data_IF_740086819840
#
_entry.id   IF_740086819840
#
_cell.length_a   1.000
_cell.length_b   1.000
_cell.length_c   1.000
_cell.angle_alpha   90.00
_cell.angle_beta   90.00
_cell.angle_gamma   90.00
#
_symmetry.space_group_name_H-M   'P 1'
#
loop_
_entity.id
_entity.type
_entity.pdbx_description
1 polymer ?
#
# COMPACT_ATOMS: atom_id res chain seq x y z
N UNK A 1 -17.67 -29.71 27.27
CA UNK A 1 -17.28 -30.05 28.57
C UNK A 1 -18.14 -29.84 30.14
N UNK A 2 -18.66 -28.22 30.23
CA UNK A 2 -19.51 -27.52 31.28
C UNK A 2 -20.35 -28.17 31.79
N UNK A 3 -21.65 -28.37 30.50
CA UNK A 3 -22.63 -29.30 30.74
C UNK A 3 -22.63 -30.58 31.62
N UNK A 4 -21.41 -31.54 31.00
CA UNK A 4 -21.58 -32.99 31.36
C UNK A 4 -21.30 -33.08 32.24
N UNK A 5 -20.25 -32.03 33.35
CA UNK A 5 -19.91 -32.08 34.29
C UNK A 5 -20.73 -31.74 35.77
N UNK A 6 -22.05 -31.18 35.37
CA UNK A 6 -22.85 -31.31 36.39
C UNK A 6 -23.80 -32.24 36.82
N UNK A 7 -23.64 -32.91 35.93
CA UNK A 7 -24.61 -34.39 35.91
C UNK A 7 -23.96 -35.49 36.64
N UNK A 8 -22.58 -35.53 37.07
CA UNK A 8 -21.59 -36.41 37.26
C UNK A 8 -21.36 -36.01 39.01
N UNK A 9 -22.10 -35.06 39.61
CA UNK A 9 -21.11 -34.70 41.50
C UNK A 9 -19.66 -34.91 41.36
N UNK A 10 -19.08 -34.26 39.73
CA UNK A 10 -17.60 -34.51 40.38
C UNK A 10 -17.28 -32.95 41.05
N UNK A 11 -16.25 -32.99 42.00
CA UNK A 11 -15.99 -31.85 43.00
C UNK A 11 -15.10 -30.99 42.08
N UNK A 12 -15.67 -29.34 42.56
CA UNK A 12 -14.75 -28.41 41.41
C UNK A 12 -13.08 -28.19 41.70
N UNK A 13 -12.79 -29.67 42.79
CA UNK A 13 -11.28 -29.40 42.74
C UNK A 13 -10.58 -30.36 42.26
N UNK A 14 -11.30 -31.13 41.37
CA UNK A 14 -10.85 -32.23 40.93
C UNK A 14 -10.51 -31.87 38.79
N UNK A 15 -11.46 -31.13 38.49
CA UNK A 15 -11.59 -30.55 37.15
C UNK A 15 -10.77 -29.35 37.30
N UNK A 16 -10.47 -28.83 38.65
CA UNK A 16 -8.88 -27.50 38.68
C UNK A 16 -7.76 -27.86 38.63
N UNK A 17 -7.80 -29.50 39.21
CA UNK A 17 -6.44 -30.22 39.08
C UNK A 17 -6.13 -30.49 37.70
N UNK A 18 -7.35 -31.50 36.58
CA UNK A 18 -7.03 -32.02 35.50
C UNK A 18 -6.56 -30.71 34.59
N UNK A 19 -7.28 -29.56 34.71
CA UNK A 19 -6.93 -28.68 33.67
C UNK A 19 -5.32 -28.08 34.28
N UNK A 20 -4.71 -27.77 35.43
CA UNK A 20 -3.76 -27.63 36.09
C UNK A 20 -2.98 -28.70 35.22
N UNK A 21 -3.01 -30.16 35.43
CA UNK A 21 -1.96 -30.76 35.08
C UNK A 21 -2.07 -30.78 33.34
N UNK A 22 -3.59 -30.74 32.79
CA UNK A 22 -3.67 -30.73 31.11
C UNK A 22 -2.25 -29.54 30.86
N UNK A 23 -2.02 -28.41 31.56
CA UNK A 23 -1.56 -27.19 31.29
C UNK A 23 -0.02 -27.47 31.33
N UNK A 24 -0.09 -27.68 32.44
CA UNK A 24 1.45 -28.31 32.80
C UNK A 24 2.13 -29.52 31.84
N UNK A 25 1.39 -30.87 31.43
CA UNK A 25 1.69 -31.51 30.12
C UNK A 25 1.79 -31.13 29.11
N UNK A 26 1.01 -29.81 28.65
CA UNK A 26 1.32 -29.09 27.55
C UNK A 26 2.48 -28.28 27.38
N UNK A 27 3.14 -27.37 28.18
CA UNK A 27 4.06 -26.72 28.62
C UNK A 27 5.03 -28.06 28.61
N UNK A 28 5.31 -28.71 29.19
CA UNK A 28 6.17 -29.56 29.09
C UNK A 28 6.39 -30.71 27.54
N UNK A 29 5.31 -30.75 26.95
CA UNK A 29 5.65 -31.18 25.54
C UNK A 29 5.91 -29.82 25.02
N UNK A 30 5.92 -29.08 25.08
CA UNK A 30 6.15 -27.80 23.91
C UNK A 30 7.86 -27.93 24.85
N UNK A 31 8.43 -27.65 25.71
CA UNK A 31 9.51 -27.61 26.46
C UNK A 31 10.41 -28.92 25.14
N UNK A 32 9.95 -29.83 26.02
CA UNK A 32 10.90 -31.06 24.88
C UNK A 32 10.64 -30.94 23.31
N UNK A 33 9.85 -30.18 22.91
CA UNK A 33 9.68 -30.42 21.56
C UNK A 33 10.88 -29.23 21.04
N UNK A 34 10.75 -28.39 21.95
CA UNK A 34 11.96 -27.16 21.38
C UNK A 34 13.16 -27.50 21.73
N UNK A 35 13.54 -28.41 22.96
CA UNK A 35 14.65 -29.08 23.36
C UNK A 35 15.17 -30.16 22.05
N UNK A 36 14.13 -31.31 21.50
CA UNK A 36 14.37 -32.25 20.28
C UNK A 36 14.95 -31.31 19.39
N UNK A 37 14.04 -29.93 19.06
CA UNK A 37 14.37 -29.43 17.69
C UNK A 37 15.47 -29.03 17.82
N UNK A 38 16.06 -28.15 19.03
CA UNK A 38 17.43 -27.77 19.03
C UNK A 38 18.29 -28.66 19.14
N UNK A 39 18.35 -30.04 19.85
CA UNK A 39 19.78 -31.27 19.45
C UNK A 39 19.66 -31.49 18.53
N UNK A 40 18.46 -31.87 17.48
CA UNK A 40 18.65 -32.05 16.08
C UNK A 40 19.30 -30.69 15.28
N UNK A 41 19.19 -30.01 15.86
CA UNK A 41 19.93 -28.37 14.82
C UNK A 41 20.99 -28.36 15.58
N UNK A 42 21.54 -28.84 16.83
CA UNK A 42 22.75 -28.58 17.40
C UNK A 42 23.55 -29.78 16.44
N UNK A 43 23.13 -31.10 16.32
CA UNK A 43 23.37 -32.09 15.39
C UNK A 43 23.79 -31.87 14.00
N UNK A 44 23.21 -31.05 13.30
CA UNK A 44 23.20 -30.75 11.98
C UNK A 44 24.31 -29.50 11.84
N UNK A 45 24.87 -28.84 12.54
CA UNK A 45 25.72 -27.61 12.60
C UNK A 45 27.08 -28.82 13.10
N UNK A 46 26.66 -29.53 13.63
CA UNK A 46 28.23 -30.87 13.86
C UNK A 46 28.64 -31.10 12.69
N UNK A 47 27.94 -31.28 12.17
CA UNK A 47 27.78 -32.68 11.28
C UNK A 47 28.64 -31.12 9.84
N UNK A 48 27.85 -29.97 9.67
CA UNK A 48 28.30 -29.11 8.93
C UNK A 48 29.92 -28.82 9.00
N UNK A 49 30.33 -28.64 10.42
CA UNK A 49 31.69 -27.91 10.85
C UNK A 49 32.25 -29.33 10.76
N UNK A 50 32.15 -30.51 10.86
CA UNK A 50 32.52 -31.68 10.28
C UNK A 50 33.40 -31.97 9.07
N UNK A 51 32.69 -31.69 8.54
CA UNK A 51 32.82 -31.77 7.08
C UNK A 51 33.38 -30.35 6.04
N UNK A 52 33.62 -29.32 6.86
CA UNK A 52 34.53 -28.34 6.13
C UNK A 52 33.50 -27.82 5.17
N UNK A 53 32.30 -27.29 5.02
CA UNK A 53 31.41 -26.99 4.54
C UNK A 53 31.29 -25.06 4.93
N UNK A 54 32.31 -24.40 4.29
CA UNK A 54 32.36 -22.92 4.26
C UNK A 54 30.79 -22.87 3.81
N UNK A 55 29.79 -22.74 4.75
CA UNK A 55 28.55 -22.32 4.26
C UNK A 55 28.64 -20.61 4.44
N UNK A 56 28.65 -19.62 3.01
CA UNK A 56 28.26 -18.73 3.38
C UNK A 56 26.88 -18.51 3.92
N UNK A 57 27.30 -18.14 4.93
CA UNK A 57 25.67 -17.56 6.16
C UNK A 57 24.72 -16.63 5.35
N UNK A 58 25.21 -15.62 5.03
CA UNK A 58 24.42 -14.79 4.41
C UNK A 58 23.48 -14.98 3.53
N UNK A 59 24.84 -15.85 2.13
CA UNK A 59 24.09 -16.36 1.17
C UNK A 59 22.93 -17.19 1.27
N UNK A 60 23.02 -18.04 2.20
CA UNK A 60 21.95 -19.27 3.11
C UNK A 60 21.00 -18.36 3.50
N UNK A 61 21.31 -17.36 4.06
CA UNK A 61 19.74 -16.33 4.75
C UNK A 61 18.91 -16.00 3.24
N UNK A 62 19.52 -15.29 2.34
CA UNK A 62 19.07 -15.35 0.76
C UNK A 62 18.21 -16.38 0.48
N UNK A 63 18.57 -17.36 0.51
CA UNK A 63 17.73 -18.49 -0.13
C UNK A 63 17.04 -18.62 0.94
N UNK A 64 16.92 -18.71 2.08
CA UNK A 64 15.77 -19.47 3.29
C UNK A 64 15.23 -17.94 3.14
N UNK A 65 15.34 -17.07 3.17
CA UNK A 65 14.27 -16.11 2.72
C UNK A 65 13.42 -15.66 1.84
N UNK A 66 13.99 -16.75 0.49
CA UNK A 66 13.47 -16.29 -0.77
C UNK A 66 12.49 -17.33 -0.94
N UNK A 67 12.81 -18.72 0.21
CA UNK A 67 11.53 -19.98 -0.23
C UNK A 67 10.74 -19.68 1.39
N UNK A 68 11.24 -18.63 1.87
CA UNK A 68 9.98 -18.77 2.98
C UNK A 68 10.02 -19.15 4.37
N UNK A 69 11.46 -19.77 4.49
CA UNK A 69 11.34 -20.70 5.63
C UNK A 69 12.49 -20.09 6.60
N UNK A 70 11.37 -19.70 7.88
CA UNK A 70 11.36 -18.88 8.80
C UNK A 70 12.08 -19.55 9.70
N UNK A 71 11.89 -21.00 9.97
CA UNK A 71 12.66 -21.62 11.24
C UNK A 71 14.20 -21.72 10.90
N UNK A 72 14.62 -21.94 9.12
CA UNK A 72 15.96 -21.68 8.55
C UNK A 72 16.44 -20.52 8.80
N UNK A 73 15.70 -19.33 8.75
CA UNK A 73 16.35 -18.05 9.14
C UNK A 73 16.64 -17.37 10.59
N UNK A 74 15.69 -18.08 11.12
CA UNK A 74 15.92 -18.02 12.60
C UNK A 74 17.38 -18.44 13.22
N UNK A 75 17.21 -19.80 12.73
CA UNK A 75 18.90 -20.69 13.19
C UNK A 75 19.99 -19.76 12.59
N UNK A 76 19.92 -19.23 10.76
CA UNK A 76 21.26 -18.60 10.50
C UNK A 76 21.24 -17.00 11.27
N UNK A 77 20.30 -16.85 11.13
CA UNK A 77 20.43 -15.59 12.23
C UNK A 77 21.28 -15.51 13.89
N UNK A 78 20.67 -16.33 14.94
CA UNK A 78 21.06 -16.45 16.13
C UNK A 78 22.28 -17.47 16.35
N UNK A 79 22.70 -18.04 15.26
CA UNK A 79 23.71 -19.63 15.74
C UNK A 79 24.82 -19.01 14.77
N UNK A 80 23.91 -18.89 13.28
CA UNK A 80 24.93 -18.59 12.24
C UNK A 80 25.56 -17.18 12.39
N UNK A 81 25.24 -16.21 13.37
CA UNK A 81 25.49 -15.19 13.23
C UNK A 81 25.46 -14.04 12.02
N UNK A 82 24.52 -14.65 11.21
CA UNK A 82 23.79 -12.90 10.32
C UNK A 82 23.72 -11.75 10.27
N UNK A 83 24.52 -11.08 9.87
CA UNK A 83 24.63 -9.73 10.13
C UNK A 83 24.21 -8.70 8.85
N UNK A 84 23.90 -9.36 7.79
CA UNK A 84 23.51 -8.35 6.41
C UNK A 84 21.97 -8.83 5.96
N UNK A 85 20.77 -8.15 6.70
CA UNK A 85 19.50 -7.94 6.16
C UNK A 85 19.19 -7.45 5.22
N UNK A 86 20.31 -6.49 4.69
CA UNK A 86 19.62 -5.61 3.06
C UNK A 86 19.57 -6.54 2.25
N UNK A 87 19.93 -7.17 1.78
CA UNK A 87 19.63 -8.36 0.53
C UNK A 87 18.52 -9.43 0.44
N UNK A 88 18.63 -10.18 1.71
CA UNK A 88 17.46 -11.08 2.30
C UNK A 88 16.07 -10.27 2.07
N UNK A 89 16.11 -9.07 2.65
CA UNK A 89 15.18 -7.95 2.99
C UNK A 89 14.24 -7.31 1.46
N UNK A 90 15.17 -7.09 0.87
CA UNK A 90 14.90 -6.90 -0.36
C UNK A 90 14.11 -7.74 -1.77
N UNK A 91 15.19 -8.80 -1.24
CA UNK A 91 14.66 -10.23 -2.82
C UNK A 91 12.90 -10.55 -1.73
N UNK A 92 12.76 -10.31 -0.86
CA UNK A 92 11.36 -10.72 0.40
C UNK A 92 10.75 -9.86 0.03
N UNK A 93 11.05 -8.88 0.05
CA UNK A 93 9.75 -7.23 -0.23
C UNK A 93 9.43 -7.34 -1.78
N UNK A 94 10.48 -7.66 -2.78
CA UNK A 94 10.16 -7.67 -4.25
C UNK A 94 9.16 -8.79 -5.11
N UNK A 95 9.25 -10.00 -4.26
CA UNK A 95 8.15 -11.00 -4.10
C UNK A 95 7.11 -10.95 -3.40
N UNK A 96 6.91 -9.91 -2.40
CA UNK A 96 5.41 -9.85 -1.82
C UNK A 96 5.71 -11.06 -1.00
N UNK A 97 6.62 -11.56 0.18
CA UNK A 97 6.41 -12.54 0.78
C UNK A 97 6.27 -11.54 2.45
N UNK A 98 5.44 -11.36 2.38
CA UNK A 98 5.07 -10.42 3.96
C UNK A 98 5.65 -10.94 5.23
N UNK A 99 5.55 -12.49 5.18
CA UNK A 99 5.55 -13.29 6.81
C UNK A 99 7.44 -12.40 6.96
N UNK A 100 8.10 -13.09 5.71
CA UNK A 100 9.32 -12.76 5.61
C UNK A 100 10.10 -11.36 6.05
N UNK A 101 9.39 -10.54 5.48
CA UNK A 101 9.45 -8.62 6.03
C UNK A 101 8.65 -8.44 7.05
N UNK A 102 8.10 -8.43 7.69
CA UNK A 102 7.50 -8.83 9.05
C UNK A 102 8.63 -9.00 10.14
N UNK A 103 9.10 -10.22 9.49
CA UNK A 103 10.17 -11.15 10.74
C UNK A 103 11.76 -10.57 10.34
N UNK A 104 12.39 -9.45 9.49
CA UNK A 104 12.99 -8.51 9.38
C UNK A 104 12.47 -7.18 10.16
N UNK A 105 11.40 -6.58 9.61
CA UNK A 105 10.97 -5.42 10.73
C UNK A 105 11.10 -5.47 11.67
N UNK A 106 10.33 -6.70 12.26
CA UNK A 106 10.47 -7.37 13.94
C UNK A 106 11.63 -7.32 14.95
N UNK A 107 12.66 -7.42 13.89
CA UNK A 107 14.48 -7.72 14.60
C UNK A 107 15.23 -6.76 14.40
N UNK A 108 14.47 -4.79 13.68
CA UNK A 108 14.94 -3.95 13.50
C UNK A 108 15.96 -3.75 12.50
N UNK A 109 15.49 -3.80 11.65
CA UNK A 109 16.18 -3.49 10.14
C UNK A 109 16.47 -1.80 10.15
N UNK A 110 17.36 -1.34 9.63
CA UNK A 110 18.09 0.04 9.71
C UNK A 110 17.36 0.93 8.19
N UNK A 111 17.56 1.90 9.18
CA UNK A 111 16.62 2.57 8.10
C UNK A 111 16.46 2.90 6.46
N UNK A 112 17.61 2.30 6.22
CA UNK A 112 18.47 2.70 4.90
C UNK A 112 17.83 1.35 4.25
N UNK A 113 17.91 0.00 5.18
CA UNK A 113 17.47 -1.16 4.41
C UNK A 113 16.05 -1.57 4.62
N UNK A 114 14.89 -0.86 5.37
CA UNK A 114 13.57 -0.59 4.76
C UNK A 114 13.31 0.84 3.77
N UNK A 115 14.44 1.66 3.60
CA UNK A 115 13.77 2.46 2.12
C UNK A 115 14.33 1.78 1.21
N UNK A 116 14.91 0.85 0.60
CA UNK A 116 15.37 0.03 -0.01
C UNK A 116 14.53 -1.28 -0.25
N UNK A 117 13.93 -1.73 0.57
CA UNK A 117 13.04 -2.76 0.88
C UNK A 117 12.06 -2.16 0.29
N UNK A 118 11.30 -1.17 0.42
CA UNK A 118 10.23 0.22 0.22
C UNK A 118 10.45 0.48 -1.56
N UNK A 119 11.44 0.88 -2.13
CA UNK A 119 11.80 0.59 -3.50
C UNK A 119 11.54 -0.33 -3.91
N UNK A 120 11.84 -1.47 -3.85
CA UNK A 120 11.74 -3.13 -4.20
C UNK A 120 10.10 -3.62 -3.99
N UNK A 121 9.68 -3.29 -2.91
CA UNK A 121 8.28 -3.53 -3.03
C UNK A 121 7.68 -3.01 -3.93
N UNK A 122 8.29 -1.55 -3.92
CA UNK A 122 7.43 -0.39 -4.75
C UNK A 122 7.73 -0.84 -6.85
N UNK A 123 8.92 -1.07 -6.96
CA UNK A 123 9.38 -1.34 -7.91
C UNK A 123 8.32 -2.74 -9.00
N UNK A 124 8.37 -3.97 -7.98
CA UNK A 124 7.67 -4.93 -8.23
C UNK A 124 6.25 -4.93 -8.34
N UNK A 125 6.07 -3.57 -7.78
CA UNK A 125 4.11 -3.45 -7.46
C UNK A 125 3.55 -4.25 -6.66
N UNK A 126 4.54 -4.75 -5.51
CA UNK A 126 3.91 -5.60 -4.11
C UNK A 126 3.27 -4.58 -3.21
N UNK A 127 2.30 -4.17 -3.75
CA UNK A 127 1.61 -3.09 -2.66
C UNK A 127 1.08 -2.94 -1.57
N UNK A 128 0.96 -4.41 -1.01
CA UNK A 128 0.67 -5.00 0.14
C UNK A 128 2.42 -4.58 1.27
N UNK A 129 3.16 -4.89 0.90
CA UNK A 129 4.19 -4.92 1.27
C UNK A 129 4.59 -4.22 1.29
N UNK A 130 5.00 -2.73 0.66
CA UNK A 130 4.76 -1.47 0.18
C UNK A 130 4.24 -0.85 1.37
N UNK A 131 2.53 -0.88 1.06
CA UNK A 131 2.27 -0.40 2.37
C UNK A 131 2.32 -0.96 3.34
N UNK A 132 3.07 -1.60 4.03
CA UNK A 132 3.33 -2.32 5.41
C UNK A 132 4.84 -1.81 5.81
N UNK A 133 5.39 -1.44 4.80
CA UNK A 133 6.84 -0.81 4.86
C UNK A 133 7.22 0.53 5.47
N UNK A 134 6.20 1.47 4.17
CA UNK A 134 5.86 2.97 4.65
C UNK A 134 5.86 3.61 5.60
N UNK A 135 5.09 2.98 6.81
CA UNK A 135 5.03 3.51 8.01
C UNK A 135 6.66 3.36 9.05
N UNK A 136 7.61 2.39 8.43
CA UNK A 136 8.39 2.03 9.27
C UNK A 136 9.82 2.76 8.67
N UNK A 137 9.55 3.54 7.63
CA UNK A 137 10.77 4.09 6.81
C UNK A 137 10.79 5.38 7.33
N UNK A 138 11.81 5.92 8.51
CA UNK A 138 11.42 7.12 8.69
C UNK A 138 11.54 8.23 7.74
N UNK A 139 10.61 9.49 7.57
CA UNK A 139 10.10 10.52 7.02
C UNK A 139 11.07 11.26 6.51
N UNK A 140 12.38 11.50 7.34
CA UNK A 140 13.59 12.44 6.91
C UNK A 140 14.10 11.59 5.61
N UNK A 141 14.25 9.99 5.37
CA UNK A 141 15.04 9.78 4.38
C UNK A 141 13.77 9.27 3.28
N UNK A 142 12.74 9.17 3.81
CA UNK A 142 11.53 8.70 2.24
C UNK A 142 11.76 10.53 1.43
N UNK A 143 12.21 11.95 2.75
CA UNK A 143 11.92 13.04 1.61
C UNK A 143 13.49 13.42 1.53
N UNK A 144 14.66 12.94 1.93
CA UNK A 144 16.17 12.99 1.34
C UNK A 144 16.42 12.13 -0.11
N UNK A 145 15.63 11.23 0.12
CA UNK A 145 15.33 9.86 -1.74
C UNK A 145 14.02 10.03 -1.92
N UNK A 146 13.61 11.03 -2.23
CA UNK A 146 12.36 10.62 -3.01
C UNK A 146 12.20 10.97 -4.38
N UNK A 147 13.51 11.89 -4.62
CA UNK A 147 13.48 11.09 -6.06
C UNK A 147 14.20 10.42 -6.83
N UNK A 148 15.26 9.60 -6.21
CA UNK A 148 15.67 8.65 -6.22
C UNK A 148 14.65 7.37 -6.03
N UNK A 149 13.79 7.03 -5.25
CA UNK A 149 13.00 6.18 -4.61
C UNK A 149 12.12 5.82 -5.81
N UNK A 150 11.60 7.29 -6.29
CA UNK A 150 10.68 7.33 -7.50
C UNK A 150 11.18 6.60 -9.00
N UNK A 151 12.52 7.08 -9.26
CA UNK A 151 13.22 6.68 -10.16
C UNK A 151 13.92 5.23 -10.39
N UNK A 152 14.30 5.12 -9.49
CA UNK A 152 14.62 3.34 -9.56
C UNK A 152 13.19 2.93 -9.40
N UNK A 153 12.24 2.63 -8.64
CA UNK A 153 11.16 2.29 -8.96
C UNK A 153 10.57 2.22 -10.26
N UNK A 154 10.80 2.78 -10.81
CA UNK A 154 10.52 3.37 -12.51
C UNK A 154 11.16 2.40 -13.60
N UNK A 155 12.80 2.68 -13.41
CA UNK A 155 13.38 1.89 -14.01
C UNK A 155 13.11 0.41 -14.24
N UNK A 156 13.37 -0.19 -12.54
CA UNK A 156 12.65 -1.78 -12.52
C UNK A 156 11.76 -1.79 -12.30
N UNK A 157 10.60 -1.55 -12.80
CA UNK A 157 9.33 -1.21 -13.50
C UNK A 157 8.97 -2.56 -14.29
N UNK A 158 8.65 -4.05 -13.77
CA UNK A 158 8.39 -5.24 -14.51
C UNK A 158 7.23 -4.61 -15.80
N UNK A 159 6.79 -3.54 -15.99
CA UNK A 159 6.29 -3.16 -17.36
C UNK A 159 4.71 -2.55 -16.64
N UNK A 160 4.64 -2.15 -14.99
CA UNK A 160 3.63 -2.03 -14.28
C UNK A 160 4.13 -0.85 -13.31
N UNK A 161 3.68 0.32 -13.49
CA UNK A 161 3.59 1.20 -12.39
C UNK A 161 2.63 1.68 -11.55
N UNK A 162 2.22 0.47 -11.17
CA UNK A 162 0.73 0.34 -9.70
C UNK A 162 1.39 0.57 -8.38
N UNK A 163 2.98 0.31 -8.06
CA UNK A 163 3.45 0.52 -7.29
C UNK A 163 4.07 2.08 -6.93
N UNK A 164 4.51 2.96 -8.06
CA UNK A 164 4.16 4.20 -7.60
C UNK A 164 3.04 4.89 -8.06
N UNK A 165 2.43 4.33 -8.70
CA UNK A 165 0.85 5.27 -8.49
C UNK A 165 0.44 5.02 -6.64
N UNK A 166 0.50 3.76 -6.39
CA UNK A 166 0.25 3.49 -4.40
C UNK A 166 1.08 4.83 -3.86
N UNK A 167 2.75 4.52 -4.11
CA UNK A 167 2.99 5.54 -3.06
C UNK A 167 3.20 7.19 -3.29
N UNK A 168 2.81 7.51 -4.54
CA UNK A 168 2.03 8.91 -4.71
C UNK A 168 0.81 8.96 -3.83
N UNK A 169 0.18 8.39 -4.69
CA UNK A 169 -1.67 8.22 -3.53
C UNK A 169 -1.16 8.12 -1.84
N UNK A 170 -0.42 6.97 -1.56
CA UNK A 170 -0.14 7.21 -0.26
C UNK A 170 0.17 8.38 0.33
N UNK A 171 0.65 9.64 -0.31
CA UNK A 171 1.22 10.79 0.28
C UNK A 171 2.76 10.21 1.17
N UNK A 172 3.92 9.44 0.77
CA UNK A 172 4.63 9.07 1.00
C UNK A 172 5.99 9.95 1.97
N UNK A 173 5.49 11.17 1.46
CA UNK A 173 6.36 11.92 2.43
C UNK A 173 5.28 12.82 3.50
N UNK A 174 4.46 12.30 3.60
CA UNK A 174 3.32 13.13 4.46
C UNK A 174 2.76 14.53 4.55
N UNK A 175 3.51 15.36 2.60
CA UNK A 175 3.29 16.96 2.75
C UNK A 175 2.86 16.60 1.36
N UNK A 176 1.32 16.45 0.99
CA UNK A 176 0.59 16.45 -0.48
C UNK A 176 1.78 17.57 -1.72
N UNK A 177 1.99 18.82 -0.89
CA UNK A 177 2.42 19.65 -2.08
C UNK A 177 4.13 18.96 -2.33
N UNK A 178 4.96 18.42 -1.41
CA UNK A 178 6.41 18.11 -1.60
C UNK A 178 5.56 16.76 -2.35
N UNK A 179 4.80 15.61 -2.09
CA UNK A 179 5.10 14.74 -3.01
C UNK A 179 4.40 15.31 -4.89
N UNK A 180 3.37 16.43 -4.72
CA UNK A 180 3.40 16.39 -6.06
C UNK A 180 4.52 17.50 -6.96
N UNK A 181 4.83 18.14 -6.29
CA UNK A 181 6.54 18.60 -6.32
C UNK A 181 7.69 17.87 -6.95
N UNK A 182 7.66 16.65 -6.21
CA UNK A 182 8.66 15.88 -6.54
C UNK A 182 8.09 14.75 -7.99
N UNK A 183 7.00 14.83 -8.17
CA UNK A 183 6.57 14.46 -9.17
C UNK A 183 6.60 14.50 -10.17
N UNK A 184 6.59 16.31 -10.14
CA UNK A 184 6.01 17.38 -10.97
C UNK A 184 7.84 17.66 -11.59
N UNK A 185 9.00 17.73 -10.63
CA UNK A 185 10.26 17.52 -11.20
C UNK A 185 10.31 16.48 -11.95
N UNK A 186 10.38 15.05 -11.84
CA UNK A 186 10.70 14.02 -12.73
C UNK A 186 9.82 14.37 -14.17
N UNK A 187 8.66 14.69 -14.06
CA UNK A 187 7.67 14.56 -14.98
C UNK A 187 8.65 15.45 -16.73
N UNK A 188 8.99 16.67 -15.72
CA UNK A 188 10.04 17.64 -16.20
C UNK A 188 11.46 17.86 -16.86
N UNK A 189 12.14 16.61 -15.91
CA UNK A 189 13.46 16.77 -16.26
C UNK A 189 13.46 15.79 -17.59
N UNK A 190 14.53 16.60 -18.23
CA UNK A 190 15.40 16.10 -19.39
C UNK A 190 16.36 14.57 -18.90
N UNK A 191 16.69 14.70 -17.62
CA UNK A 191 17.64 13.53 -17.57
C UNK A 191 17.03 12.27 -17.73
N UNK A 192 18.16 11.51 -18.92
CA UNK A 192 18.14 10.25 -19.29
C UNK A 192 18.18 9.14 -18.13
N UNK A 193 18.50 9.41 -16.97
CA UNK A 193 18.47 8.25 -16.15
C UNK A 193 16.90 8.10 -15.67
N UNK A 194 16.27 9.22 -16.01
CA UNK A 194 14.45 8.94 -15.79
C UNK A 194 13.64 7.69 -16.88
N UNK A 195 13.57 6.62 -16.55
CA UNK A 195 12.92 5.39 -17.09
C UNK A 195 11.55 6.67 -18.11
N UNK A 196 11.62 6.19 -19.21
CA UNK A 196 10.58 6.88 -20.28
C UNK A 196 9.24 6.42 -20.11
N UNK A 197 8.65 5.66 -19.25
CA UNK A 197 7.68 4.99 -19.00
C UNK A 197 7.02 5.78 -17.35
N UNK A 198 7.72 6.00 -16.49
CA UNK A 198 7.74 6.83 -15.65
C UNK A 198 7.48 8.26 -16.01
N UNK A 199 8.91 8.84 -16.94
CA UNK A 199 8.11 10.45 -17.24
C UNK A 199 6.59 10.51 -17.76
N UNK A 200 6.42 9.40 -18.76
CA UNK A 200 4.80 9.65 -19.67
C UNK A 200 4.32 9.57 -18.68
N UNK A 201 4.45 8.71 -17.59
CA UNK A 201 3.35 8.52 -16.30
C UNK A 201 2.49 9.50 -15.55
N UNK A 202 4.21 9.85 -15.22
CA UNK A 202 4.21 11.29 -13.82
C UNK A 202 3.71 12.43 -14.67
N UNK A 203 3.58 12.72 -15.90
CA UNK A 203 3.35 13.44 -16.79
C UNK A 203 1.87 13.67 -17.20
N UNK A 204 1.53 12.65 -17.43
CA UNK A 204 -0.14 12.45 -18.02
C UNK A 204 -0.76 11.98 -16.60
N UNK A 205 -0.68 12.09 -15.39
CA UNK A 205 -1.45 12.03 -13.86
C UNK A 205 -0.75 12.54 -12.97
N UNK A 206 0.32 13.34 -12.90
CA UNK A 206 0.62 13.46 -11.48
C UNK A 206 1.37 14.99 -11.75
N UNK A 207 1.83 15.76 -12.61
CA UNK A 207 2.32 16.96 -12.86
C UNK A 207 1.11 18.07 -12.81
N UNK A 208 1.92 19.31 -12.75
CA UNK A 208 1.49 20.82 -13.18
C UNK A 208 0.38 20.81 -14.60
N UNK A 209 1.36 19.54 -15.45
CA UNK A 209 0.65 19.60 -16.72
C UNK A 209 -0.87 18.94 -16.53
N UNK A 210 -0.22 17.46 -15.78
CA UNK A 210 -1.73 16.94 -16.24
C UNK A 210 -2.90 17.33 -15.16
N UNK A 211 -2.51 17.99 -14.19
CA UNK A 211 -3.74 19.52 -13.67
C UNK A 211 -4.53 20.10 -14.74
N UNK A 212 -3.47 21.23 -15.13
CA UNK A 212 -3.92 21.90 -16.15
C UNK A 212 -5.00 21.25 -17.71
N UNK A 213 -4.42 19.51 -17.77
CA UNK A 213 -5.04 18.91 -18.64
C UNK A 213 -6.34 18.38 -18.20
N UNK A 214 -6.08 18.04 -16.84
CA UNK A 214 -7.50 17.65 -16.20
C UNK A 214 -8.77 18.85 -16.29
N UNK A 215 -8.36 19.86 -15.96
CA UNK A 215 -8.90 21.13 -16.08
C UNK A 215 -10.07 21.20 -17.48
N UNK A 216 -9.02 21.18 -18.45
CA UNK A 216 -9.70 21.13 -19.55
C UNK A 216 -10.91 20.17 -20.30
N UNK A 217 -9.91 19.08 -19.81
CA UNK A 217 -11.04 17.79 -20.03
C UNK A 217 -12.24 17.91 -18.53
N UNK A 218 -12.50 18.87 -18.06
CA UNK A 218 -13.55 18.91 -17.16
C UNK A 218 -14.16 19.40 -18.18
N UNK A 219 -13.62 20.45 -18.48
CA UNK A 219 -14.51 21.91 -19.38
C UNK A 219 -15.38 21.29 -20.41
N UNK A 220 -14.66 20.35 -20.87
CA UNK A 220 -14.74 19.55 -22.58
C UNK A 220 -16.35 18.91 -22.19
N UNK A 221 -15.97 18.13 -21.26
CA UNK A 221 -17.04 17.35 -20.48
C UNK A 221 -18.20 18.03 -20.33
N UNK A 222 -17.95 19.25 -19.84
CA UNK A 222 -18.88 19.91 -19.40
C UNK A 222 -20.30 20.40 -20.84
N UNK A 223 -18.90 20.80 -21.47
CA UNK A 223 -20.03 21.36 -22.68
C UNK A 223 -20.41 20.35 -23.67
N UNK A 224 -19.98 19.30 -23.61
CA UNK A 224 -20.59 18.18 -24.56
C UNK A 224 -21.69 17.37 -23.62
N UNK A 225 -22.14 17.67 -21.87
CA UNK A 225 -22.98 16.99 -21.52
C UNK A 225 -24.05 18.26 -21.65
N UNK A 226 -23.29 19.60 -21.63
CA UNK A 226 -24.99 20.57 -22.07
C UNK A 226 -25.19 20.31 -23.39
N UNK A 227 -24.63 20.13 -24.50
CA UNK A 227 -24.78 19.80 -25.56
C UNK A 227 -25.68 18.99 -25.75
N UNK A 228 -25.30 17.69 -24.92
CA UNK A 228 -26.45 16.59 -24.96
C UNK A 228 -28.31 16.71 -24.38
N UNK A 229 -27.71 17.76 -23.34
CA UNK A 229 -29.20 17.90 -22.01
C UNK A 229 -29.86 18.69 -23.44
N UNK A 230 -29.19 20.11 -24.12
CA UNK A 230 -29.66 21.01 -24.69
C UNK A 230 -30.32 20.26 -26.27
N UNK A 231 -30.04 19.02 -26.80
CA UNK A 231 -29.95 18.58 -28.04
C UNK A 231 -31.27 17.52 -27.55
N UNK A 232 -31.13 16.61 -26.92
CA UNK A 232 -31.26 15.66 -26.41
C UNK A 232 -32.84 15.78 -26.41
N UNK A 233 -33.99 14.61 -26.78
CA UNK A 233 -35.51 14.12 -26.35
C UNK A 233 -35.78 13.33 -25.69
N UNK A 234 -34.44 13.14 -24.35
CA UNK A 234 -34.07 12.08 -23.72
C UNK A 234 -35.95 11.96 -23.23
N UNK A 235 -36.59 10.48 -22.85
CA UNK A 235 -37.73 10.83 -21.87
C UNK A 235 -37.41 10.73 -20.27
N UNK A 236 -36.30 10.94 -19.73
CA UNK A 236 -35.76 11.40 -18.45
C UNK A 236 -35.84 12.84 -18.28
N UNK A 237 -35.88 13.62 -18.95
CA UNK A 237 -36.19 15.15 -19.77
C UNK A 237 -34.95 15.45 -18.28
N UNK A 238 -33.88 15.10 -18.44
CA UNK A 238 -32.57 16.12 -17.92
C UNK A 238 -32.45 17.79 -17.90
N UNK A 239 -33.26 17.86 -18.65
CA UNK A 239 -33.73 19.86 -18.71
C UNK A 239 -34.38 20.17 -17.49
N UNK A 240 -35.27 19.38 -16.99
CA UNK A 240 -36.40 19.32 -16.01
C UNK A 240 -35.59 19.75 -14.23
N UNK A 241 -34.77 18.85 -14.66
CA UNK A 241 -33.90 18.62 -13.43
C UNK A 241 -33.11 20.15 -12.83
N UNK A 242 -33.01 20.62 -11.51
CA UNK A 242 -32.52 21.53 -11.19
C UNK A 242 -30.79 21.37 -11.73
N UNK A 243 -30.17 22.78 -12.24
CA UNK A 243 -29.01 22.99 -12.26
C UNK A 243 -27.89 22.12 -11.93
N UNK A 244 -27.70 22.09 -10.24
CA UNK A 244 -26.59 21.95 -10.21
C UNK A 244 -26.70 20.24 -9.55
N UNK A 245 -28.22 19.64 -9.30
CA UNK A 245 -28.17 18.16 -10.23
C UNK A 245 -27.80 17.66 -11.25
N UNK A 246 -28.08 18.22 -12.22
CA UNK A 246 -27.43 17.85 -13.39
C UNK A 246 -26.03 17.95 -13.70
N UNK A 247 -25.33 18.77 -13.35
CA UNK A 247 -24.23 18.68 -13.24
C UNK A 247 -23.46 17.96 -12.32
N UNK A 248 -23.98 17.62 -11.49
CA UNK A 248 -23.72 16.55 -10.07
C UNK A 248 -23.98 14.78 -10.65
N UNK A 249 -25.12 14.64 -11.60
CA UNK A 249 -25.20 13.69 -12.18
C UNK A 249 -24.16 13.43 -13.43
N UNK A 250 -23.75 14.64 -13.83
CA UNK A 250 -22.55 14.64 -15.41
C UNK A 250 -21.70 14.25 -14.66
N UNK A 251 -20.80 14.57 -13.71
CA UNK A 251 -19.94 14.29 -12.62
C UNK A 251 -19.79 12.80 -12.22
N UNK A 252 -21.14 12.58 -11.85
CA UNK A 252 -21.44 10.79 -11.05
C UNK A 252 -20.36 10.01 -11.27
N UNK A 253 -19.28 9.43 -13.07
CA UNK A 253 -18.66 8.97 -12.83
C UNK A 253 -17.09 9.28 -12.13
N UNK A 254 -16.66 10.70 -12.07
CA UNK A 254 -15.88 11.45 -11.56
C UNK A 254 -15.65 11.32 -10.15
N UNK A 255 -16.52 11.42 -9.57
CA UNK A 255 -16.93 11.26 -8.36
C UNK A 255 -16.78 9.94 -7.75
N UNK A 256 -16.77 8.74 -8.37
CA UNK A 256 -17.07 6.98 -8.19
C UNK A 256 -15.34 6.68 -8.21
N UNK A 257 -14.59 7.36 -9.10
CA UNK A 257 -13.37 7.07 -9.73
C UNK A 257 -12.69 7.89 -8.70
N UNK A 258 -12.88 9.05 -7.81
CA UNK A 258 -12.46 10.23 -7.09
C UNK A 258 -12.35 9.13 -5.55
N UNK A 259 -13.80 8.26 -5.37
CA UNK A 259 -13.79 7.99 -4.23
C UNK A 259 -13.33 6.47 -3.85
N UNK A 260 -13.19 5.89 -5.45
CA UNK A 260 -12.66 4.41 -4.92
C UNK A 260 -10.95 4.73 -4.88
N UNK A 261 -10.59 5.96 -5.12
CA UNK A 261 -9.13 6.37 -4.78
C UNK A 261 -8.88 7.28 -3.41
N UNK A 262 -10.35 7.62 -2.60
CA UNK A 262 -9.80 8.77 -1.90
C UNK A 262 -10.19 8.51 -0.26
N UNK A 263 -11.00 7.44 0.00
CA UNK A 263 -10.67 7.30 1.69
C UNK A 263 -9.80 7.85 2.51
N UNK A 264 -8.47 7.99 2.14
CA UNK A 264 -7.32 8.41 2.70
C UNK A 264 -6.14 8.96 2.29
N UNK A 265 -6.59 8.83 0.51
CA UNK A 265 -5.11 8.93 -0.23
C UNK A 265 -5.13 10.25 -1.22
N UNK A 266 -3.93 10.37 -1.51
CA UNK A 266 -3.92 12.06 -2.46
C UNK A 266 -4.12 11.83 -3.77
N UNK A 267 -5.30 12.83 -4.43
CA UNK A 267 -5.28 12.32 -5.34
C UNK A 267 -4.12 12.53 -7.16
N UNK A 268 -4.75 11.55 -7.93
CA UNK A 268 -3.32 12.32 -9.45
C UNK A 268 -4.14 13.67 -9.45
N UNK A 269 -3.23 14.46 -9.86
CA UNK A 269 -3.28 15.83 -10.42
C UNK A 269 -4.48 16.07 -11.52
N UNK A 270 -4.14 15.41 -12.62
CA UNK A 270 -5.77 15.47 -13.53
C UNK A 270 -6.76 15.03 -13.20
N UNK A 271 -6.97 14.06 -11.97
CA UNK A 271 -8.19 14.04 -11.05
C UNK A 271 -8.78 15.11 -10.67
N UNK A 272 -7.71 15.62 -9.61
CA UNK A 272 -8.08 16.88 -9.28
C UNK A 272 -8.23 18.44 -9.86
N UNK A 273 -7.77 18.23 -10.55
CA UNK A 273 -7.93 19.08 -12.26
C UNK A 273 -9.30 18.83 -12.77
N UNK A 274 -9.97 17.84 -13.04
CA UNK A 274 -11.12 17.74 -13.20
C UNK A 274 -12.10 17.88 -11.96
N UNK A 275 -11.62 17.53 -10.63
CA UNK A 275 -12.85 18.05 -9.72
C UNK A 275 -12.76 19.51 -9.12
N UNK A 276 -11.91 19.84 -9.59
CA UNK A 276 -11.92 21.79 -8.90
C UNK A 276 -12.98 22.15 -10.53
N UNK A 277 -13.14 21.54 -11.60
CA UNK A 277 -13.96 22.51 -12.86
C UNK A 277 -15.17 21.88 -12.49
N UNK A 278 -15.25 20.86 -11.95
CA UNK A 278 -16.93 20.30 -11.39
C UNK A 278 -17.09 20.95 -10.16
N UNK A 279 -16.63 21.07 -9.51
CA UNK A 279 -16.76 22.14 -7.83
C UNK A 279 -17.19 23.68 -8.45
N UNK A 280 -16.57 24.22 -9.20
CA UNK A 280 -16.28 25.42 -10.06
C UNK A 280 -18.10 25.63 -10.65
N UNK A 281 -18.28 24.70 -11.41
CA UNK A 281 -19.98 24.41 -12.07
C UNK A 281 -20.86 24.39 -11.00
N UNK A 282 -20.65 23.85 -9.93
CA UNK A 282 -21.77 23.10 -8.64
C UNK A 282 -22.10 24.18 -7.55
N UNK A 283 -20.27 25.28 -7.22
CA UNK A 283 -20.86 25.97 -5.91
C UNK A 283 -20.32 27.68 -6.31
N UNK A 284 -19.67 27.27 -7.74
CA UNK A 284 -18.92 29.24 -7.86
C UNK A 284 -17.82 28.82 -6.64
N UNK A 285 -17.23 27.96 -6.04
CA UNK A 285 -15.89 28.08 -4.90
C UNK A 285 -14.93 28.02 -5.62
N UNK A 286 -14.08 29.13 -5.04
CA UNK A 286 -12.33 29.40 -5.55
C UNK A 286 -11.82 28.71 -4.53
N UNK A 287 -11.72 27.14 -4.23
CA UNK A 287 -10.89 26.31 -3.61
C UNK A 287 -9.60 26.58 -4.05
N UNK A 288 -8.79 26.94 -2.80
CA UNK A 288 -7.32 27.07 -3.25
C UNK A 288 -6.38 25.76 -3.71
N UNK A 289 -5.86 25.75 -4.32
CA UNK A 289 -5.59 24.45 -5.65
C UNK A 289 -4.43 24.13 -4.86
N UNK A 290 -4.04 23.35 -3.26
CA UNK A 290 -2.87 23.01 -2.77
C UNK A 290 -3.16 21.20 -1.95
N UNK A 291 -4.32 21.76 -0.96
CA UNK A 291 -4.46 20.48 -0.04
C UNK A 291 -6.19 19.70 0.06
N UNK A 292 -7.22 20.30 -1.09
CA UNK A 292 -8.40 20.13 -0.88
C UNK A 292 -9.33 19.01 -2.15
N UNK A 293 -8.42 17.38 -2.47
CA UNK A 293 -8.69 17.13 -2.41
C UNK A 293 -10.08 15.84 -1.80
N UNK A 294 -10.38 15.53 -0.58
CA UNK A 294 -11.55 15.40 -0.15
C UNK A 294 -12.74 16.39 -0.16
N UNK A 295 -12.01 18.03 0.25
CA UNK A 295 -13.32 18.66 -0.12
C UNK A 295 -13.99 18.89 -1.45
N UNK A 296 -13.25 19.00 -2.24
CA UNK A 296 -13.43 19.11 -3.82
C UNK A 296 -14.16 17.71 -3.96
N UNK A 297 -13.93 16.57 -3.49
CA UNK A 297 -15.02 15.17 -3.47
C UNK A 297 -16.58 15.59 -3.08
N UNK A 298 -16.17 16.62 -1.38
CA UNK A 298 -17.33 16.70 -0.35
C UNK A 298 -18.20 17.08 -0.79
N UNK A 299 -17.89 17.72 -1.93
CA UNK A 299 -18.81 19.59 -2.93
C UNK A 299 -19.58 18.65 -3.41
N UNK A 300 -19.26 17.74 -4.74
CA UNK A 300 -19.99 16.67 -5.63
C UNK A 300 -20.72 15.69 -4.77
N UNK A 301 -20.34 15.44 -3.63
CA UNK A 301 -21.01 14.81 -2.55
C UNK A 301 -22.63 15.49 -2.14
N UNK A 302 -22.26 16.75 -1.89
CA UNK A 302 -23.73 17.73 -1.40
C UNK A 302 -24.74 17.81 -2.28
N UNK A 303 -24.13 17.74 -3.96
CA UNK A 303 -24.94 17.86 -4.58
C UNK A 303 -25.78 16.78 -5.10
N UNK A 304 -25.31 14.92 -4.49
CA UNK A 304 -25.89 14.16 -5.17
C UNK A 304 -26.93 13.61 -4.26
N UNK A 305 -28.12 12.86 -4.75
CA UNK A 305 -29.16 11.92 -4.17
C UNK A 305 -27.95 10.99 -2.61
N UNK A 306 -28.92 10.44 -1.88
CA UNK A 306 -28.48 9.59 -0.85
C UNK A 306 -28.39 8.40 -1.72
N UNK A 307 -29.28 7.61 -2.53
CA UNK A 307 -29.60 6.72 -3.21
C UNK A 307 -28.46 6.17 -4.35
N UNK A 308 -27.92 7.25 -4.94
CA UNK A 308 -26.45 7.49 -5.65
C UNK A 308 -24.95 7.47 -4.81
N UNK A 309 -25.05 7.96 -3.55
CA UNK A 309 -24.14 7.56 -2.66
C UNK A 309 -23.87 6.12 -2.04
N UNK A 310 -25.36 5.42 -1.42
CA UNK A 310 -25.46 3.94 -1.28
C UNK A 310 -25.32 2.92 -2.20
N UNK A 311 -25.54 3.48 -3.58
CA UNK A 311 -24.77 2.08 -4.55
C UNK A 311 -23.81 1.81 -4.69
N UNK A 312 -22.76 2.74 -3.99
CA UNK A 312 -21.38 2.38 -4.21
C UNK A 312 -21.21 1.68 -2.97
N UNK A 313 -21.43 1.57 -1.95
CA UNK A 313 -21.27 1.05 -1.02
C UNK A 313 -21.68 -0.12 -0.86
N UNK A 314 -22.83 -0.77 -1.39
CA UNK A 314 -23.34 -1.95 -1.98
C UNK A 314 -22.33 -3.01 -2.31
N UNK A 315 -20.97 -3.01 -3.04
CA UNK A 315 -20.08 -3.72 -3.79
C UNK A 315 -19.08 -3.99 -3.09
N UNK A 316 -18.71 -4.03 -1.76
CA UNK A 316 -18.06 -4.42 -1.12
C UNK A 316 -18.33 -5.87 -0.15
#
# INVERSE_FOLDING_TARGET
MTTLCRLLGIHNNLIHRITHLDGQNREQKLTLNQDHKNEEKKKKRKIAQRNSLDVDVELALGFASHYSKIGTMECLVEEGNAMSFLGPLMRAAERGCMQVVEWFVKRGCRDMELCLALTAATSSSQVAVAAYLLPHVPKHVLAALSIEILKAAGERSSGSLDGVAFLLHSDFLGDPVATYAVADSIAKSDDDAVAPGLRSFLREHWSEAAFSDGLQQGKEHYLNFVRIVNCGESPICLKDLPGPLRVAIAYLPLYRESVKVGGCCLLSQRLRGQLVEAAKRLGGVVLEEANQGKELVAVLEHHLPPFLLNASSAAY
#
